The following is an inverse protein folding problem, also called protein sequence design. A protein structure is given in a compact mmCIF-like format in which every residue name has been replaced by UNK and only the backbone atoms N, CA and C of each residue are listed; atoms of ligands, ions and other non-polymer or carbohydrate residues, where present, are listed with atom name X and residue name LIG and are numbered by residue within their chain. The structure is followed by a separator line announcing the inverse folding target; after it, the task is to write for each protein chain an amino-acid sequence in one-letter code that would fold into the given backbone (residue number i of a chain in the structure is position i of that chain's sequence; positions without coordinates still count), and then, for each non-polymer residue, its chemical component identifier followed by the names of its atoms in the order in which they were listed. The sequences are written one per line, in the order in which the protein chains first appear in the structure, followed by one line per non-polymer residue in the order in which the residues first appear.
data_IF_079476582551
#
_entry.id   IF_079476582551
#
_cell.length_a   1.000
_cell.length_b   1.000
_cell.length_c   1.000
_cell.angle_alpha   90.00
_cell.angle_beta   90.00
_cell.angle_gamma   90.00
#
_symmetry.space_group_name_H-M   'P 1'
#
loop_
_entity.id
_entity.type
_entity.pdbx_description
1 polymer ?
#
# COMPACT_ATOMS: atom_id res chain seq x y z
N UNK A 1 44.35 -13.07 18.13
CA UNK A 1 42.77 -12.74 18.24
C UNK A 1 41.75 -13.66 17.89
N UNK A 2 41.13 -14.70 18.92
CA UNK A 2 40.07 -15.74 18.63
C UNK A 2 38.70 -15.26 18.86
N UNK A 3 38.04 -14.89 17.54
CA UNK A 3 36.53 -14.52 17.83
C UNK A 3 35.73 -15.88 18.90
N UNK A 4 35.26 -15.33 20.06
CA UNK A 4 34.06 -16.14 20.54
C UNK A 4 32.89 -16.61 20.17
N UNK A 5 32.29 -17.95 19.93
CA UNK A 5 31.12 -18.44 19.81
C UNK A 5 30.13 -17.05 19.80
N UNK A 6 29.15 -16.43 19.49
CA UNK A 6 28.12 -16.04 20.22
C UNK A 6 26.56 -16.99 20.09
N UNK A 7 26.52 -17.01 21.34
CA UNK A 7 25.16 -17.60 21.72
C UNK A 7 23.80 -17.00 21.30
N UNK A 8 23.01 -17.48 19.93
CA UNK A 8 22.23 -16.90 20.13
C UNK A 8 20.79 -17.07 20.88
N UNK A 9 21.11 -16.71 22.36
CA UNK A 9 19.66 -16.93 23.25
C UNK A 9 18.49 -16.46 22.95
N UNK A 10 18.01 -17.48 22.24
CA UNK A 10 16.26 -17.49 21.88
C UNK A 10 15.32 -17.38 23.61
N UNK A 11 15.07 -16.27 23.65
CA UNK A 11 13.90 -16.03 24.80
C UNK A 11 12.46 -16.66 24.49
N UNK A 12 12.78 -17.86 25.41
CA UNK A 12 11.25 -18.53 25.03
C UNK A 12 9.83 -17.64 26.00
N UNK A 13 9.47 -16.84 25.24
CA UNK A 13 8.30 -16.16 25.78
C UNK A 13 7.07 -17.41 26.25
N UNK A 14 6.72 -17.54 27.60
CA UNK A 14 5.79 -17.86 27.64
C UNK A 14 4.32 -17.54 27.60
N UNK A 15 3.42 -17.46 26.95
CA UNK A 15 2.46 -16.84 26.40
C UNK A 15 1.21 -16.86 28.05
N UNK A 16 1.40 -15.92 28.85
CA UNK A 16 0.60 -16.07 30.42
C UNK A 16 -1.13 -15.53 29.71
N UNK A 17 -1.37 -14.88 28.91
CA UNK A 17 -2.61 -14.19 28.85
C UNK A 17 -2.88 -14.65 27.13
N UNK A 18 -3.58 -15.41 27.00
CA UNK A 18 -3.88 -16.37 25.39
C UNK A 18 -5.02 -15.48 24.76
N UNK A 19 -5.70 -14.79 25.60
CA UNK A 19 -7.12 -13.96 24.93
C UNK A 19 -6.66 -12.46 24.43
N UNK A 20 -5.25 -12.01 24.89
CA UNK A 20 -4.42 -10.84 24.54
C UNK A 20 -3.77 -11.34 23.43
N UNK A 21 -3.03 -12.40 23.43
CA UNK A 21 -1.98 -12.82 22.48
C UNK A 21 -2.83 -13.15 21.02
N UNK A 22 -4.00 -13.85 21.10
CA UNK A 22 -4.95 -14.21 19.94
C UNK A 22 -5.75 -12.73 19.56
N UNK A 23 -5.81 -11.87 20.44
CA UNK A 23 -6.20 -10.43 19.69
C UNK A 23 -5.41 -9.63 18.87
N UNK A 24 -3.86 -9.84 19.60
CA UNK A 24 -2.87 -8.94 18.80
C UNK A 24 -2.11 -10.00 17.51
N UNK A 25 -2.78 -11.43 17.23
CA UNK A 25 -2.12 -12.20 15.81
C UNK A 25 -3.55 -11.55 14.99
N UNK A 26 -4.73 -11.40 15.40
CA UNK A 26 -5.57 -11.15 14.66
C UNK A 26 -5.45 -9.77 13.89
N UNK A 27 -4.98 -8.51 15.53
CA UNK A 27 -4.95 -7.48 14.90
C UNK A 27 -3.51 -7.47 13.87
N UNK A 28 -2.88 -8.65 13.87
CA UNK A 28 -1.30 -8.37 12.68
C UNK A 28 -2.13 -8.72 11.52
N UNK A 29 -3.34 -8.96 11.37
CA UNK A 29 -3.97 -9.43 9.96
C UNK A 29 -4.85 -8.43 9.55
N UNK A 30 -5.21 -7.39 10.42
CA UNK A 30 -6.25 -5.92 10.18
C UNK A 30 -5.17 -5.04 8.88
N UNK A 31 -6.22 -4.95 8.22
CA UNK A 31 -5.60 -3.76 7.12
C UNK A 31 -5.64 -2.00 7.41
N UNK A 32 -4.95 -1.71 7.59
CA UNK A 32 -4.72 0.02 7.60
C UNK A 32 -4.24 0.77 6.24
N UNK A 33 -5.06 1.43 5.60
CA UNK A 33 -4.78 2.44 4.58
C UNK A 33 -4.71 3.74 4.54
N UNK A 34 -3.70 4.00 5.14
CA UNK A 34 -3.39 5.95 4.92
C UNK A 34 -3.25 6.48 3.10
N UNK A 35 -4.62 6.82 2.76
CA UNK A 35 -4.29 7.97 2.03
C UNK A 35 -4.14 9.16 2.02
N UNK A 36 -3.24 10.10 1.83
CA UNK A 36 -3.13 11.42 2.02
C UNK A 36 -4.59 11.76 1.15
N UNK A 37 -4.84 13.12 1.99
CA UNK A 37 -6.21 13.78 1.62
C UNK A 37 -6.01 14.93 0.39
N UNK A 38 -4.96 15.23 0.18
CA UNK A 38 -4.35 16.27 -1.17
C UNK A 38 -4.93 15.03 -2.38
N UNK A 39 -4.02 13.91 -2.22
CA UNK A 39 -4.13 12.63 -3.47
C UNK A 39 -6.08 12.54 -3.81
N UNK A 40 -6.46 11.97 -2.26
CA UNK A 40 -8.13 11.67 -2.47
C UNK A 40 -8.87 13.14 -3.18
N UNK A 41 -8.38 14.60 -2.77
CA UNK A 41 -9.07 15.55 -3.31
C UNK A 41 -8.88 15.75 -5.22
N UNK A 42 -7.44 15.37 -5.38
CA UNK A 42 -7.13 15.26 -6.65
C UNK A 42 -7.59 14.32 -7.80
N UNK A 43 -8.15 12.81 -6.87
CA UNK A 43 -9.02 11.98 -7.38
C UNK A 43 -10.36 12.38 -7.61
N UNK A 44 -11.17 12.87 -6.71
CA UNK A 44 -12.14 13.89 -7.06
C UNK A 44 -12.64 14.63 -8.26
N UNK A 45 -11.03 15.29 -8.45
CA UNK A 45 -11.44 16.86 -9.11
C UNK A 45 -11.26 15.75 -10.46
N UNK A 46 -10.17 14.53 -10.66
CA UNK A 46 -10.16 13.92 -12.16
C UNK A 46 -11.46 13.07 -12.27
N UNK A 47 -12.07 12.66 -11.05
CA UNK A 47 -13.62 11.69 -11.51
C UNK A 47 -14.69 12.62 -12.07
N UNK A 48 -14.60 13.68 -11.60
CA UNK A 48 -15.80 15.09 -12.06
C UNK A 48 -15.23 15.04 -13.85
N UNK A 49 -13.84 15.37 -14.24
CA UNK A 49 -13.50 15.63 -15.54
C UNK A 49 -14.42 14.55 -16.47
N UNK A 50 -14.83 15.17 -17.49
CA UNK A 50 -14.72 14.22 -18.49
C UNK A 50 -13.87 13.73 -19.51
N UNK A 51 -13.34 12.45 -19.31
CA UNK A 51 -12.36 11.77 -20.44
C UNK A 51 -12.41 12.83 -21.82
N UNK A 52 -11.08 13.60 -21.80
CA UNK A 52 -10.86 14.05 -23.20
C UNK A 52 -9.70 13.19 -23.62
N UNK A 53 -9.78 12.88 -25.44
CA UNK A 53 -8.96 12.26 -26.08
C UNK A 53 -7.49 13.23 -26.12
N UNK A 54 -6.47 12.43 -25.01
CA UNK A 54 -5.01 12.66 -25.17
C UNK A 54 -4.89 13.63 -24.00
N UNK A 55 -5.80 13.74 -23.08
CA UNK A 55 -5.28 14.43 -21.89
C UNK A 55 -4.87 13.90 -21.02
N UNK A 56 -4.31 13.85 -20.04
CA UNK A 56 -4.05 13.17 -18.81
C UNK A 56 -4.82 13.59 -17.95
N UNK A 57 -5.34 12.69 -18.28
CA UNK A 57 -6.87 12.13 -17.04
C UNK A 57 -6.55 12.02 -15.56
N UNK A 58 -5.55 11.66 -15.60
CA UNK A 58 -4.99 11.43 -13.76
C UNK A 58 -3.44 12.22 -13.76
N UNK A 59 -3.38 12.64 -12.33
CA UNK A 59 -2.25 13.42 -11.66
C UNK A 59 -1.06 12.01 -11.29
N UNK A 60 0.12 12.61 -11.33
CA UNK A 60 1.42 11.49 -11.23
C UNK A 60 1.39 10.99 -10.05
N UNK A 61 1.08 11.85 -8.65
CA UNK A 61 0.58 11.45 -7.52
C UNK A 61 -0.46 10.02 -7.70
N UNK A 62 -1.67 10.26 -7.91
CA UNK A 62 -2.73 9.00 -8.28
C UNK A 62 -2.07 7.70 -9.04
N UNK A 63 -1.25 7.97 -9.60
CA UNK A 63 -0.82 6.78 -10.55
C UNK A 63 0.43 6.35 -9.48
N UNK A 64 1.03 7.36 -9.15
CA UNK A 64 2.20 6.66 -8.03
C UNK A 64 1.67 5.36 -6.84
N UNK A 65 0.51 6.29 -6.46
CA UNK A 65 -0.48 5.69 -5.60
C UNK A 65 -0.80 4.25 -5.51
N UNK A 66 -1.56 4.55 -7.16
CA UNK A 66 -2.27 2.61 -7.32
C UNK A 66 -0.86 1.86 -7.75
N UNK A 67 0.40 2.30 -7.97
CA UNK A 67 1.81 2.03 -8.00
C UNK A 67 1.99 0.96 -6.97
N UNK A 68 2.02 2.34 -5.98
CA UNK A 68 2.42 2.07 -4.72
C UNK A 68 1.45 1.04 -3.71
N UNK A 69 0.16 0.56 -4.25
CA UNK A 69 -0.72 -0.38 -3.84
C UNK A 69 -0.67 -1.92 -4.82
N UNK A 70 -0.03 -1.41 -5.42
CA UNK A 70 0.23 -2.83 -6.19
C UNK A 70 1.57 -3.31 -5.38
N UNK A 71 2.39 -2.94 -5.62
CA UNK A 71 3.92 -3.64 -4.60
C UNK A 71 3.56 -4.02 -3.50
N UNK A 72 3.15 -3.09 -2.69
CA UNK A 72 2.93 -3.60 -1.42
C UNK A 72 1.90 -4.61 -1.15
N UNK A 73 0.90 -4.68 -1.86
CA UNK A 73 0.45 -6.10 -2.06
C UNK A 73 0.46 -7.01 -2.74
N UNK A 74 1.75 -6.93 -3.35
CA UNK A 74 2.23 -7.96 -4.68
C UNK A 74 1.42 -8.55 -5.77
N UNK A 75 0.57 -7.67 -6.02
CA UNK A 75 -0.83 -7.85 -7.34
C UNK A 75 -0.15 -7.56 -8.62
N UNK A 76 -0.78 -8.09 -9.46
CA UNK A 76 -0.54 -7.93 -10.71
C UNK A 76 -1.30 -6.93 -11.38
N UNK A 77 -1.33 -6.00 -12.09
CA UNK A 77 -1.80 -4.83 -12.63
C UNK A 77 -3.11 -4.81 -12.57
N UNK A 78 -3.51 -6.04 -13.63
CA UNK A 78 -5.05 -5.98 -13.46
C UNK A 78 -5.38 -6.39 -12.21
N UNK A 79 -4.92 -7.03 -11.67
CA UNK A 79 -5.48 -7.30 -9.80
C UNK A 79 -5.22 -6.20 -9.23
N UNK A 80 -4.69 -5.03 -9.32
CA UNK A 80 -4.41 -3.88 -8.80
C UNK A 80 -5.56 -2.83 -9.17
N UNK A 81 -6.10 -2.64 -10.37
CA UNK A 81 -7.29 -1.75 -10.78
C UNK A 81 -8.70 -2.48 -9.93
N UNK A 82 -9.03 -3.66 -10.37
CA UNK A 82 -10.12 -4.50 -9.07
C UNK A 82 -9.56 -4.70 -7.67
N UNK A 83 -8.80 -4.65 -7.05
CA UNK A 83 -7.99 -4.42 -5.85
C UNK A 83 -8.57 -2.53 -5.27
N UNK A 84 -8.25 -1.62 -6.23
CA UNK A 84 -8.53 -0.36 -5.65
C UNK A 84 -9.76 0.35 -6.01
N UNK A 85 -10.90 -0.76 -6.31
CA UNK A 85 -12.22 -0.62 -6.94
C UNK A 85 -13.00 -1.44 -5.82
N UNK A 86 -12.32 -2.50 -5.56
CA UNK A 86 -12.94 -2.71 -3.80
C UNK A 86 -12.93 -2.22 -2.81
N UNK A 87 -11.57 -0.97 -2.90
CA UNK A 87 -10.82 -0.35 -1.60
C UNK A 87 -12.32 0.99 -1.76
N UNK A 88 -12.31 1.25 -3.06
CA UNK A 88 -13.28 2.59 -3.29
C UNK A 88 -14.81 2.47 -2.44
N UNK A 89 -15.18 0.54 -3.23
CA UNK A 89 -16.67 0.57 -2.71
C UNK A 89 -16.55 0.21 -1.22
N UNK A 90 -15.52 0.04 -0.70
CA UNK A 90 -15.94 -0.27 0.73
C UNK A 90 -15.72 1.30 1.84
N UNK A 91 -14.77 2.08 1.33
CA UNK A 91 -15.01 3.30 2.15
C UNK A 91 -15.80 4.28 1.31
N UNK A 92 -17.22 3.55 0.71
CA UNK A 92 -18.02 4.49 -0.19
C UNK A 92 -17.86 5.35 -0.66
N UNK A 93 -16.83 5.14 -1.47
CA UNK A 93 -16.59 6.64 -2.59
C UNK A 93 -16.31 5.61 -4.13
N UNK A 94 -17.20 4.75 -4.72
CA UNK A 94 -17.62 3.98 -5.66
C UNK A 94 -17.61 4.86 -6.91
N UNK A 95 -17.68 6.24 -6.68
CA UNK A 95 -17.82 6.79 -7.86
C UNK A 95 -16.52 7.52 -8.08
N UNK A 96 -15.56 7.01 -7.69
CA UNK A 96 -13.81 7.61 -7.86
C UNK A 96 -14.21 6.63 -8.67
N UNK A 97 -12.87 7.18 -9.88
CA UNK A 97 -12.61 6.46 -11.11
C UNK A 97 -11.12 5.64 -11.03
N UNK A 98 -11.33 4.58 -11.17
CA UNK A 98 -9.77 3.98 -10.84
C UNK A 98 -8.85 4.08 -12.70
N UNK A 99 -7.44 4.56 -12.32
CA UNK A 99 -7.13 3.92 -13.55
C UNK A 99 -6.69 3.30 -14.40
N UNK A 100 -7.14 2.94 -15.59
CA UNK A 100 -6.93 1.15 -16.34
C UNK A 100 -5.88 0.61 -16.48
N UNK A 101 -5.55 -0.80 -16.36
CA UNK A 101 -4.03 -1.05 -16.50
C UNK A 101 -3.49 -0.62 -17.55
N UNK A 102 -3.89 -0.26 -18.68
CA UNK A 102 -3.48 0.08 -19.95
C UNK A 102 -2.61 1.46 -19.53
N UNK A 103 -3.30 2.62 -18.87
CA UNK A 103 -2.67 3.62 -18.20
C UNK A 103 -1.34 3.30 -17.75
N UNK A 104 -1.85 2.36 -16.44
CA UNK A 104 -1.04 1.99 -15.44
C UNK A 104 0.48 1.89 -15.87
N UNK A 105 0.46 0.67 -16.98
CA UNK A 105 1.62 0.54 -17.82
C UNK A 105 1.75 0.93 -18.27
N UNK A 106 1.75 2.01 -18.84
CA UNK A 106 2.46 2.94 -19.95
C UNK A 106 3.24 4.01 -18.94
N UNK A 107 2.57 4.19 -17.77
CA UNK A 107 3.16 5.11 -16.75
C UNK A 107 3.88 4.43 -15.64
N UNK A 108 3.94 3.73 -15.87
CA UNK A 108 5.08 2.66 -14.75
C UNK A 108 6.44 2.96 -15.40
N UNK A 109 7.08 4.19 -15.63
CA UNK A 109 8.65 4.13 -15.92
C UNK A 109 9.19 3.08 -14.51
N UNK A 110 9.68 1.79 -15.77
CA UNK A 110 10.96 1.52 -15.27
C UNK A 110 11.90 2.28 -14.21
N UNK A 111 11.85 2.28 -12.85
CA UNK A 111 13.00 2.63 -12.39
C UNK A 111 14.42 2.04 -12.89
N UNK A 112 15.19 3.09 -13.59
CA UNK A 112 16.65 3.27 -14.38
C UNK A 112 17.00 3.33 -12.46
N UNK A 113 17.64 2.12 -11.97
CA UNK A 113 18.82 1.64 -11.31
C UNK A 113 19.07 3.19 -10.07
N UNK A 114 18.39 3.22 -8.63
CA UNK A 114 18.52 4.16 -8.32
C UNK A 114 18.08 5.16 -7.51
N UNK A 115 16.90 5.27 -7.52
CA UNK A 115 16.34 6.44 -6.33
C UNK A 115 15.51 5.81 -4.76
N UNK A 116 16.09 6.14 -4.57
CA UNK A 116 15.93 6.17 -2.46
C UNK A 116 13.70 6.71 -2.61
N UNK A 117 13.19 6.49 -2.78
CA UNK A 117 11.53 6.99 -2.31
C UNK A 117 11.79 7.12 -0.86
N UNK A 118 10.94 8.42 -1.06
CA UNK A 118 11.08 9.33 0.28
C UNK A 118 9.66 8.66 0.92
N UNK A 119 8.71 7.73 0.82
CA UNK A 119 7.27 7.76 0.96
C UNK A 119 8.11 6.30 2.04
N UNK A 120 8.05 6.23 3.40
CA UNK A 120 8.20 5.22 4.30
C UNK A 120 6.80 4.34 4.54
N UNK A 121 7.18 3.18 4.41
CA UNK A 121 6.16 2.22 4.99
C UNK A 121 6.59 1.53 6.31
N UNK A 122 6.26 3.14 7.26
CA UNK A 122 6.15 1.85 8.83
C UNK A 122 5.44 1.32 8.71
N UNK A 123 5.63 -0.28 8.39
CA UNK A 123 4.96 -0.84 9.55
C UNK A 123 5.20 -0.89 11.15
N UNK A 124 3.96 -0.95 11.93
CA UNK A 124 4.15 -0.56 13.18
C UNK A 124 4.66 -2.36 13.64
N UNK A 125 6.02 -2.30 13.98
CA UNK A 125 6.53 -3.66 15.26
C UNK A 125 5.65 -3.11 16.08
N UNK A 126 4.52 -3.33 16.92
CA UNK A 126 3.83 -4.00 17.79
C UNK A 126 5.19 -4.94 18.74
N UNK A 127 5.78 -4.27 19.51
CA UNK A 127 6.82 -4.50 20.17
C UNK A 127 6.18 -5.59 21.60
N UNK A 128 6.71 -6.55 21.73
CA UNK A 128 6.70 -7.29 23.18
C UNK A 128 4.94 -7.71 23.74
N UNK A 129 4.51 -9.39 22.87
CA UNK A 129 4.38 -9.83 24.12
C UNK A 129 5.02 -11.04 24.00
#
# INVERSE_FOLDING_TARGET
MSTLPTFRNKYTYKVRNWKSYNSSLCKRGSLTLYLEDSVLKEWELCSQKKKQIGEQTYSDSIIQCCLLMKISYGLKLRQSTGFLESIFLLIRKSHLLVPDYSTLSRRQKKPSCGSKSAIGIRRKSNGRY
#
